data_IF_566190549434
#
_entry.id   IF_566190549434
#
_cell.length_a   1.000
_cell.length_b   1.000
_cell.length_c   1.000
_cell.angle_alpha   90.00
_cell.angle_beta   90.00
_cell.angle_gamma   90.00
#
_symmetry.space_group_name_H-M   'P 1'
#
loop_
_entity.id
_entity.type
_entity.pdbx_description
1 polymer ?
#
# COMPACT_ATOMS: atom_id res chain seq x y z
N UNK A 1 13.42 -0.26 -8.74
CA UNK A 1 13.02 0.82 -8.24
C UNK A 1 12.39 1.14 -6.98
N UNK A 2 12.32 1.38 -5.84
CA UNK A 2 10.87 1.67 -5.21
C UNK A 2 10.29 3.61 -5.50
N UNK A 3 9.02 3.74 -5.80
CA UNK A 3 8.77 5.08 -5.79
C UNK A 3 9.21 6.37 -4.73
N UNK A 4 9.27 7.08 -4.81
CA UNK A 4 9.30 7.95 -3.31
C UNK A 4 8.62 7.78 -2.41
N UNK A 5 6.97 7.96 -2.93
CA UNK A 5 5.65 7.56 -2.24
C UNK A 5 6.27 6.50 -0.91
N UNK A 6 6.49 4.78 -1.98
CA UNK A 6 6.34 4.05 -0.87
C UNK A 6 8.05 4.13 -0.08
N UNK A 7 8.80 4.57 -0.57
CA UNK A 7 10.07 4.69 0.46
C UNK A 7 9.34 6.15 1.80
N UNK A 8 8.96 6.64 1.74
CA UNK A 8 8.14 7.71 2.22
C UNK A 8 7.01 7.02 3.30
N UNK A 9 6.09 6.15 2.58
CA UNK A 9 5.26 5.93 3.50
C UNK A 9 5.63 4.90 3.97
N UNK A 10 6.76 3.34 3.83
CA UNK A 10 7.23 3.07 4.91
C UNK A 10 8.16 3.05 5.93
N UNK A 11 8.95 4.59 5.65
CA UNK A 11 9.02 5.69 7.09
C UNK A 11 8.37 6.02 7.98
N UNK A 12 7.08 6.29 7.55
CA UNK A 12 5.36 6.80 7.75
C UNK A 12 5.40 5.40 9.24
N UNK A 13 5.02 4.60 8.12
CA UNK A 13 4.60 2.37 8.98
C UNK A 13 5.47 2.73 10.01
N UNK A 14 6.56 2.64 9.57
CA UNK A 14 8.24 2.30 10.96
C UNK A 14 7.96 2.76 11.74
N UNK A 15 7.61 5.04 11.66
CA UNK A 15 7.29 5.32 12.92
C UNK A 15 6.15 5.22 13.99
N UNK A 16 5.39 5.16 13.02
CA UNK A 16 4.00 4.39 13.65
C UNK A 16 4.06 3.22 14.61
N UNK A 17 4.44 2.07 13.78
CA UNK A 17 4.94 1.03 14.36
C UNK A 17 6.18 0.94 16.08
N UNK A 18 6.87 1.97 15.60
CA UNK A 18 7.25 1.79 16.61
C UNK A 18 6.61 2.71 17.83
N UNK A 19 5.97 3.82 17.94
CA UNK A 19 5.03 4.40 18.75
C UNK A 19 4.38 3.90 19.33
N UNK A 20 3.36 3.13 18.39
CA UNK A 20 2.18 2.00 18.92
C UNK A 20 3.47 0.49 19.78
N UNK A 21 4.23 0.50 19.54
CA UNK A 21 5.27 -0.69 20.01
C UNK A 21 5.45 -0.26 21.60
N UNK A 22 6.12 0.91 21.49
CA UNK A 22 6.67 1.73 22.87
C UNK A 22 5.25 1.73 23.37
N UNK A 23 3.93 1.76 23.13
CA UNK A 23 2.82 1.94 24.19
C UNK A 23 2.72 0.67 24.58
N UNK A 24 2.14 -0.63 23.93
CA UNK A 24 2.44 -1.38 24.21
C UNK A 24 3.16 -2.36 24.67
N UNK A 25 4.50 -2.27 24.98
CA UNK A 25 5.61 -2.86 25.38
C UNK A 25 5.39 -2.93 26.84
N UNK A 26 4.29 -2.72 27.55
CA UNK A 26 3.85 -2.67 29.02
C UNK A 26 2.58 -3.59 29.09
N UNK A 27 2.19 -3.86 27.73
CA UNK A 27 1.10 -4.39 28.36
C UNK A 27 0.63 -6.00 27.84
N UNK A 28 0.15 -7.00 27.91
CA UNK A 28 0.14 -8.07 27.78
C UNK A 28 -0.74 -8.47 26.40
N UNK A 29 -1.06 -8.08 25.58
CA UNK A 29 -1.83 -8.02 24.51
C UNK A 29 -1.45 -8.78 23.12
N UNK A 30 -0.63 -7.76 22.80
CA UNK A 30 0.54 -8.01 22.47
C UNK A 30 2.00 -8.67 22.51
N UNK A 31 2.17 -9.80 23.18
CA UNK A 31 3.18 -10.37 23.29
C UNK A 31 4.25 -10.71 22.09
N UNK A 32 3.75 -11.54 20.95
CA UNK A 32 4.74 -12.30 20.28
C UNK A 32 5.45 -10.56 19.59
N UNK A 33 4.51 -9.54 19.14
CA UNK A 33 5.04 -8.83 18.47
C UNK A 33 6.11 -7.89 19.44
N UNK A 34 5.90 -7.61 20.54
CA UNK A 34 6.83 -7.49 22.01
C UNK A 34 8.21 -8.10 21.34
N UNK A 35 8.18 -9.45 21.71
CA UNK A 35 9.03 -10.24 21.66
C UNK A 35 9.61 -10.09 20.14
N UNK A 36 9.34 -9.99 19.06
CA UNK A 36 10.16 -10.16 17.88
C UNK A 36 9.58 -9.16 16.96
N UNK A 37 9.72 -7.38 18.02
CA UNK A 37 9.06 -6.20 16.72
C UNK A 37 9.53 -6.60 15.24
N UNK A 38 11.07 -6.99 15.18
CA UNK A 38 11.54 -6.58 13.86
C UNK A 38 10.57 -7.66 12.30
N UNK A 39 10.31 -8.69 13.14
CA UNK A 39 9.29 -10.05 12.21
C UNK A 39 8.59 -8.92 11.72
N UNK A 40 7.53 -8.28 12.24
CA UNK A 40 6.53 -7.44 12.19
C UNK A 40 6.39 -6.33 11.26
N UNK A 41 7.57 -5.96 11.83
CA UNK A 41 8.14 -4.59 10.57
C UNK A 41 8.41 -5.13 9.43
N UNK A 42 9.32 -5.89 9.35
CA UNK A 42 9.90 -6.52 7.83
C UNK A 42 8.55 -7.36 7.33
N UNK A 43 7.80 -8.08 7.95
CA UNK A 43 6.26 -8.31 7.41
C UNK A 43 5.56 -7.28 6.94
N UNK A 44 5.47 -6.51 7.19
CA UNK A 44 4.88 -4.74 7.22
C UNK A 44 5.02 -4.20 5.74
N UNK A 45 6.52 -4.04 5.68
CA UNK A 45 7.85 -3.74 4.54
C UNK A 45 7.71 -4.55 3.62
N UNK A 46 7.47 -6.02 3.56
CA UNK A 46 7.07 -6.53 2.51
C UNK A 46 5.92 -6.34 2.16
N UNK A 47 4.56 -6.52 2.68
CA UNK A 47 3.64 -6.04 2.09
C UNK A 47 2.82 -4.64 1.35
N UNK A 48 3.88 -3.72 1.81
CA UNK A 48 3.72 -2.14 1.47
C UNK A 48 4.58 -2.54 0.10
N UNK A 49 5.79 -2.89 0.16
CA UNK A 49 6.50 -3.20 -1.16
C UNK A 49 5.72 -3.91 -2.26
N UNK A 50 4.86 -4.84 -1.63
CA UNK A 50 4.13 -5.64 -2.87
C UNK A 50 3.35 -4.97 -3.52
N UNK A 51 2.37 -3.51 -2.61
CA UNK A 51 1.12 -3.22 -2.98
C UNK A 51 1.78 -1.70 -3.84
N UNK A 52 2.90 -1.17 -3.30
CA UNK A 52 3.23 -0.34 -4.35
C UNK A 52 4.05 -0.25 -5.58
N UNK A 53 4.35 -2.01 -5.59
CA UNK A 53 4.94 -2.57 -6.83
C UNK A 53 3.97 -2.63 -7.56
N UNK A 54 2.64 -2.74 -7.19
CA UNK A 54 1.39 -3.15 -8.48
C UNK A 54 1.32 -1.91 -8.89
N UNK A 55 1.20 -0.90 -7.85
CA UNK A 55 1.16 0.50 -8.01
C UNK A 55 -0.34 0.61 -7.85
N UNK A 56 -0.72 1.85 -7.05
CA UNK A 56 -2.13 2.53 -6.02
C UNK A 56 -2.26 3.74 -6.41
N UNK A 57 -3.69 3.60 -7.52
CA UNK A 57 -4.04 4.93 -8.04
C UNK A 57 -5.33 5.63 -7.44
N UNK A 58 -5.59 6.62 -7.72
CA UNK A 58 -6.79 7.89 -7.46
C UNK A 58 -7.88 7.70 -8.74
N UNK A 59 -8.78 6.47 -8.83
CA UNK A 59 -9.81 6.52 -9.87
C UNK A 59 -10.26 7.70 -10.13
N UNK A 60 -10.39 8.21 -11.24
CA UNK A 60 -11.21 9.70 -11.64
C UNK A 60 -12.47 8.87 -11.91
N UNK A 61 -13.22 9.55 -11.76
CA UNK A 61 -15.16 9.60 -12.69
C UNK A 61 -15.09 9.07 -13.41
N UNK A 62 -14.12 9.44 -14.57
CA UNK A 62 -13.70 9.04 -16.11
C UNK A 62 -13.87 7.65 -15.85
N UNK A 63 -13.11 7.09 -15.17
CA UNK A 63 -12.50 5.54 -15.47
C UNK A 63 -13.22 5.25 -14.23
N UNK A 64 -14.24 5.39 -13.80
CA UNK A 64 -15.08 4.22 -12.51
C UNK A 64 -15.73 3.57 -13.39
N UNK A 65 -16.27 3.70 -14.11
CA UNK A 65 -17.11 2.51 -15.39
C UNK A 65 -16.19 2.11 -16.92
N UNK A 66 -15.23 2.07 -16.23
CA UNK A 66 -14.27 1.02 -17.51
C UNK A 66 -14.23 0.13 -16.55
N UNK A 67 -14.28 -0.84 -17.27
CA UNK A 67 -13.81 -3.08 -16.86
C UNK A 67 -12.38 -2.97 -16.97
N UNK A 68 -11.97 -3.90 -15.98
CA UNK A 68 -10.71 -4.44 -15.94
C UNK A 68 -9.64 -3.91 -16.79
N UNK A 69 -10.12 -4.07 -18.04
CA UNK A 69 -9.20 -4.63 -19.47
C UNK A 69 -9.11 -2.98 -19.92
N UNK A 70 -9.37 -2.43 -19.52
CA UNK A 70 -9.60 -0.62 -19.79
C UNK A 70 -7.97 -0.46 -19.45
N UNK A 71 -7.55 -0.34 -20.60
CA UNK A 71 -5.55 0.35 -20.94
C UNK A 71 -5.92 2.17 -20.56
N UNK A 72 -4.99 2.04 -19.44
CA UNK A 72 -4.39 3.74 -18.85
C UNK A 72 -3.03 3.64 -19.08
N UNK A 73 -2.59 5.53 -19.13
CA UNK A 73 -1.27 5.18 -19.26
C UNK A 73 -0.98 6.06 -17.12
N UNK A 74 0.07 5.06 -17.32
CA UNK A 74 0.50 5.44 -15.78
C UNK A 74 1.73 6.33 -15.74
N UNK A 75 2.27 7.53 -14.92
CA UNK A 75 3.22 7.99 -15.00
C UNK A 75 4.06 7.22 -13.89
N UNK A 76 5.06 6.67 -14.06
CA UNK A 76 5.66 5.73 -13.58
C UNK A 76 7.15 6.07 -13.54
N UNK A 77 7.89 6.70 -12.58
CA UNK A 77 9.41 7.10 -12.40
C UNK A 77 9.54 7.79 -13.52
N UNK A 78 8.88 9.40 -14.00
CA UNK A 78 8.84 9.74 -15.06
C UNK A 78 8.46 9.52 -16.46
N UNK A 79 8.12 8.43 -16.48
CA UNK A 79 7.92 6.82 -17.60
C UNK A 79 6.63 6.58 -17.83
N UNK A 80 6.13 7.54 -18.55
CA UNK A 80 4.38 6.42 -19.10
C UNK A 80 4.48 5.42 -19.25
N UNK A 81 4.11 4.65 -18.69
CA UNK A 81 3.30 2.73 -19.29
C UNK A 81 2.08 2.61 -19.15
N UNK A 82 1.99 1.98 -20.35
CA UNK A 82 0.27 1.89 -20.44
C UNK A 82 0.04 0.50 -20.15
N UNK A 83 -1.08 0.40 -19.01
CA UNK A 83 -1.22 -0.43 -18.10
C UNK A 83 -2.73 -1.11 -18.15
N UNK A 84 -3.06 -2.24 -17.89
CA UNK A 84 -5.01 -2.17 -17.38
C UNK A 84 -5.75 -1.80 -16.42
N UNK A 85 -6.21 -0.83 -16.09
CA UNK A 85 -6.58 -0.97 -14.69
C UNK A 85 -6.71 -1.97 -13.71
N UNK A 86 -7.35 -3.23 -14.34
CA UNK A 86 -6.98 -4.73 -13.48
C UNK A 86 -5.45 -4.95 -13.19
N UNK A 87 -4.51 -4.18 -13.35
CA UNK A 87 -3.22 -4.39 -12.89
C UNK A 87 -2.88 -3.86 -11.85
N UNK A 88 -3.54 -2.61 -11.52
CA UNK A 88 -3.48 -1.52 -10.73
C UNK A 88 -4.30 -1.96 -9.57
N UNK A 89 -4.14 -1.01 -8.23
CA UNK A 89 -4.97 -0.75 -6.74
C UNK A 89 -5.72 0.41 -7.13
N UNK A 90 -6.81 0.42 -6.97
CA UNK A 90 -7.40 1.52 -5.95
C UNK A 90 -7.07 1.55 -4.31
N UNK A 91 -7.32 2.87 -4.05
CA UNK A 91 -7.06 2.86 -2.22
C UNK A 91 -7.79 1.79 -1.67
N UNK A 92 -8.94 1.61 -1.94
CA UNK A 92 -9.92 0.85 -0.93
C UNK A 92 -9.45 -0.67 -1.51
N UNK A 93 -8.77 -1.15 -2.84
CA UNK A 93 -8.54 -2.46 -3.16
C UNK A 93 -6.94 -2.90 -2.27
N UNK A 94 -6.35 -2.15 -2.03
CA UNK A 94 -5.22 -2.07 -1.46
C UNK A 94 -5.24 -1.87 -0.28
N UNK A 95 -6.49 -1.62 0.33
CA UNK A 95 -6.74 -1.73 2.17
C UNK A 95 -7.68 -3.05 2.41
N UNK A 96 -8.37 -3.99 1.25
CA UNK A 96 -8.77 -5.04 1.08
C UNK A 96 -8.08 -6.14 1.32
N UNK A 97 -6.76 -5.92 -0.02
CA UNK A 97 -5.68 -6.55 -0.12
C UNK A 97 -5.27 -6.78 1.69
N UNK A 98 -4.91 -6.12 2.11
CA UNK A 98 -3.92 -5.86 3.73
C UNK A 98 -5.04 -6.32 4.38
N UNK A 99 -6.53 -6.57 4.84
CA UNK A 99 -7.37 -7.31 5.25
C UNK A 99 -7.61 -8.83 5.05
N UNK A 100 -7.33 -9.07 4.35
CA UNK A 100 -7.70 -10.19 3.15
C UNK A 100 -6.21 -10.86 3.33
N UNK A 101 -4.84 -10.43 3.19
CA UNK A 101 -3.93 -11.25 3.30
C UNK A 101 -2.97 -11.21 4.96
N UNK A 102 -3.41 -10.36 5.79
CA UNK A 102 -2.75 -10.42 7.30
C UNK A 102 -3.34 -11.60 7.99
N UNK A 103 -4.64 -12.28 7.73
CA UNK A 103 -4.98 -13.62 8.36
C UNK A 103 -3.79 -14.82 8.25
N UNK A 104 -3.49 -14.69 7.19
CA UNK A 104 -2.90 -15.84 6.24
C UNK A 104 -1.57 -15.77 6.58
N UNK A 105 -0.76 -14.31 7.26
CA UNK A 105 0.52 -14.28 7.37
C UNK A 105 0.87 -15.27 8.73
N UNK A 106 2.17 -15.83 8.41
CA UNK A 106 3.26 -17.05 9.36
C UNK A 106 3.08 -15.87 11.15
N UNK A 107 2.39 -14.86 11.13
CA UNK A 107 2.32 -13.67 12.07
C UNK A 107 1.54 -14.79 13.54
N UNK A 108 2.03 -14.51 14.81
CA UNK A 108 0.79 -14.51 15.72
C UNK A 108 -0.28 -13.85 16.11
N UNK A 109 0.23 -11.99 15.83
CA UNK A 109 -0.58 -11.41 16.47
C UNK A 109 -0.93 -9.94 14.96
N UNK A 110 -1.16 -10.58 13.69
CA UNK A 110 -1.22 -10.32 12.68
C UNK A 110 -1.95 -8.38 12.67
N UNK A 111 -3.04 -8.52 13.31
CA UNK A 111 -4.08 -7.72 13.80
C UNK A 111 -3.55 -5.99 14.28
N UNK A 112 -2.24 -6.79 14.92
CA UNK A 112 -1.14 -5.41 15.45
C UNK A 112 -1.33 -4.73 13.79
N UNK A 113 -0.37 -5.26 13.08
CA UNK A 113 -0.05 -4.61 11.79
C UNK A 113 -1.05 -3.47 10.96
N UNK A 114 -2.44 -4.32 11.10
CA UNK A 114 -3.71 -3.77 10.08
C UNK A 114 -4.11 -2.21 10.28
N UNK A 115 -4.70 -1.55 11.03
CA UNK A 115 -4.23 -0.37 11.36
C UNK A 115 -3.20 0.50 11.01
N UNK A 116 -1.94 0.48 11.28
CA UNK A 116 -0.62 0.81 10.80
C UNK A 116 -0.37 0.77 9.60
N UNK A 117 -0.85 -0.24 8.79
CA UNK A 117 -0.66 -0.34 7.35
C UNK A 117 -1.68 0.29 6.63
N UNK A 118 -3.43 0.38 7.09
CA UNK A 118 -4.03 0.71 5.93
C UNK A 118 -3.84 2.56 6.12
N UNK A 119 -3.23 2.96 7.48
CA UNK A 119 -2.92 3.93 7.45
C UNK A 119 -1.78 4.81 6.94
N UNK A 120 -0.87 4.06 6.52
CA UNK A 120 0.30 4.21 5.64
C UNK A 120 0.13 4.26 4.19
N UNK A 121 -1.24 3.44 3.53
CA UNK A 121 -1.35 3.47 2.11
C UNK A 121 -1.79 4.69 1.77
N UNK A 122 -1.23 5.22 0.88
CA UNK A 122 -1.66 6.29 -0.10
C UNK A 122 -1.63 5.77 -1.79
N UNK A 123 -2.36 6.87 -2.62
CA UNK A 123 -1.47 6.42 -4.08
C UNK A 123 -0.02 7.24 -4.54
N UNK A 124 0.51 6.62 -5.37
CA UNK A 124 1.77 6.64 -5.74
C UNK A 124 1.55 6.65 -7.08
N UNK A 125 0.84 6.27 -7.89
CA UNK A 125 0.88 6.58 -9.36
C UNK A 125 -0.67 7.29 -9.92
N UNK A 126 -0.48 8.46 -10.61
CA UNK A 126 -1.19 9.28 -11.43
C UNK A 126 -1.52 8.57 -12.69
N UNK A 127 -2.79 8.65 -13.33
CA UNK A 127 -3.18 8.05 -14.79
C UNK A 127 -3.30 9.55 -15.22
N UNK A 128 -2.77 9.65 -16.45
CA UNK A 128 -2.55 10.59 -17.22
C UNK A 128 -3.46 10.70 -18.39
N UNK A 129 -4.47 11.44 -18.06
CA UNK A 129 -5.69 11.99 -19.03
C UNK A 129 -4.58 12.52 -19.75
N UNK A 130 -4.84 12.21 -21.06
CA UNK A 130 -4.37 12.79 -22.67
C UNK A 130 -5.96 14.11 -22.46
N UNK A 131 -5.71 15.25 -22.49
CA UNK A 131 -6.22 16.02 -22.72
C UNK A 131 -5.57 16.14 -24.43
N UNK A 132 -6.46 15.33 -25.92
CA UNK A 132 -6.08 15.89 -26.78
C UNK A 132 -6.08 17.54 -27.05
N UNK A 133 -4.65 18.00 -26.96
CA UNK A 133 -4.38 18.87 -27.63
C UNK A 133 -4.89 19.30 -29.24
N UNK A 134 -5.72 19.50 -29.66
CA UNK A 134 -6.20 19.30 -31.09
C UNK A 134 -5.62 20.48 -31.32
N UNK A 135 -4.89 20.64 -32.61
CA UNK A 135 -3.71 21.40 -33.40
C UNK A 135 -4.81 22.37 -33.94
#
# INVERSE_FOLDING_TARGET
>A
MMTDVARTQKEVFEKNFKAQWEVEKEGTQFKEVIKQPNRYLKYGWQLLDKIYLRGVILLEPMHLNKGKNFVVNVLRNDELKSQTLGNLLTLREAKDLLSDSLPYSPLKEPEFLLLLLEKSITYNLKIQCRANHTI
#
